data_IF_297197632136
#
_entry.id   IF_297197632136
#
_cell.length_a   1.000
_cell.length_b   1.000
_cell.length_c   1.000
_cell.angle_alpha   90.00
_cell.angle_beta   90.00
_cell.angle_gamma   90.00
#
_symmetry.space_group_name_H-M   'P 1'
#
loop_
_entity.id
_entity.type
_entity.pdbx_description
1 polymer ?
#
# COMPACT_ATOMS: atom_id res chain seq x y z
N UNK A 1 -34.00 13.48 20.54
CA UNK A 1 -32.89 12.85 20.28
C UNK A 1 -32.96 12.22 19.48
N UNK A 2 -32.30 12.36 17.84
CA UNK A 2 -32.31 12.02 16.39
C UNK A 2 -31.46 11.03 16.44
N UNK A 3 -31.54 9.51 16.04
CA UNK A 3 -30.52 8.46 15.40
C UNK A 3 -30.59 8.05 14.42
N UNK A 4 -29.75 7.69 13.47
CA UNK A 4 -29.61 7.10 12.10
C UNK A 4 -28.09 6.00 12.38
N UNK A 5 -28.71 4.96 11.69
CA UNK A 5 -27.33 3.81 11.23
C UNK A 5 -27.72 3.20 10.09
N UNK A 6 -26.83 2.39 10.21
CA UNK A 6 -26.81 1.50 8.06
C UNK A 6 -25.48 0.54 8.23
N UNK A 7 -25.68 -0.82 8.08
CA UNK A 7 -25.22 -1.70 8.55
C UNK A 7 -25.15 -2.18 7.03
N UNK A 8 -23.50 -2.31 6.54
CA UNK A 8 -23.54 -2.18 5.52
C UNK A 8 -23.26 -3.36 4.60
N UNK A 9 -22.73 -4.53 5.82
CA UNK A 9 -22.84 -6.06 5.57
C UNK A 9 -24.20 -7.02 5.25
N UNK A 10 -25.40 -6.24 5.45
CA UNK A 10 -26.29 -6.88 5.51
C UNK A 10 -27.20 -6.35 3.85
N UNK A 11 -26.74 -5.23 3.47
CA UNK A 11 -26.84 -5.05 1.83
C UNK A 11 -26.65 -5.89 1.21
N UNK A 12 -27.34 -6.56 0.09
CA UNK A 12 -26.90 -7.77 -0.83
C UNK A 12 -26.23 -7.26 -1.78
N UNK A 13 -26.32 -5.96 -2.10
CA UNK A 13 -25.33 -5.78 -3.21
C UNK A 13 -24.01 -4.64 -3.55
N UNK A 14 -23.54 -4.78 -1.89
CA UNK A 14 -22.69 -4.31 -1.56
C UNK A 14 -21.94 -5.26 -1.36
N UNK A 15 -22.10 -6.25 -0.34
CA UNK A 15 -21.67 -7.55 0.58
C UNK A 15 -20.83 -7.07 1.77
N UNK A 16 -20.36 -5.53 1.86
CA UNK A 16 -19.88 -5.29 3.18
C UNK A 16 -19.15 -3.76 3.17
N UNK A 17 -18.19 -3.27 3.79
CA UNK A 17 -17.91 -2.29 3.64
C UNK A 17 -16.33 -1.90 4.00
N UNK A 18 -15.58 -0.50 3.79
CA UNK A 18 -15.15 0.16 2.95
C UNK A 18 -14.96 -0.34 1.60
N UNK A 19 -14.63 -1.33 1.32
CA UNK A 19 -13.83 -2.30 -0.51
C UNK A 19 -13.26 -3.76 0.21
N UNK A 20 -12.96 -4.50 -1.29
CA UNK A 20 -12.35 -5.36 -0.83
C UNK A 20 -11.07 -5.76 -0.51
N UNK A 21 -11.27 -6.90 0.17
CA UNK A 21 -9.59 -6.91 1.41
C UNK A 21 -9.13 -8.16 0.23
N UNK A 22 -7.66 -8.34 0.74
CA UNK A 22 -7.11 -9.70 -0.32
C UNK A 22 -6.32 -10.52 0.72
N UNK A 23 -6.99 -11.75 1.21
CA UNK A 23 -6.52 -12.80 1.84
C UNK A 23 -5.03 -12.92 1.33
N UNK A 24 -4.43 -13.41 2.43
CA UNK A 24 -3.14 -13.87 2.15
C UNK A 24 -3.13 -14.90 1.18
N UNK A 25 -1.78 -14.61 0.44
CA UNK A 25 -1.51 -15.53 -1.45
C UNK A 25 -2.35 -14.83 -2.32
N UNK A 26 -3.49 -14.32 -2.42
CA UNK A 26 -4.80 -13.85 -3.03
C UNK A 26 -3.48 -12.77 -4.46
N UNK A 27 -3.66 -11.71 -3.74
CA UNK A 27 -2.98 -10.68 -4.38
C UNK A 27 -1.86 -11.21 -5.42
N UNK A 28 -0.59 -11.93 -4.86
CA UNK A 28 0.13 -12.35 -5.51
C UNK A 28 -0.07 -13.41 -6.65
N UNK A 29 -1.01 -14.28 -6.28
CA UNK A 29 -1.33 -15.15 -7.32
C UNK A 29 -2.70 -14.91 -8.39
N UNK A 30 -3.22 -13.78 -8.20
CA UNK A 30 -4.47 -13.21 -9.01
C UNK A 30 -4.79 -12.01 -9.12
N UNK A 31 -3.46 -11.21 -8.87
CA UNK A 31 -3.60 -9.69 -8.85
C UNK A 31 -3.33 -9.02 -10.26
N UNK A 32 -2.49 -9.35 -11.19
CA UNK A 32 -3.11 -9.15 -12.70
C UNK A 32 -4.58 -9.29 -13.16
N UNK A 33 -5.75 -10.44 -12.72
CA UNK A 33 -6.74 -10.74 -13.12
C UNK A 33 -7.86 -9.50 -12.80
N UNK A 34 -7.38 -9.03 -11.69
CA UNK A 34 -8.39 -7.69 -11.08
C UNK A 34 -9.01 -6.82 -12.26
N UNK A 35 -7.66 -6.11 -13.03
CA UNK A 35 -8.18 -5.05 -13.75
C UNK A 35 -7.88 -5.77 -15.66
N UNK A 36 -7.58 -7.13 -16.12
CA UNK A 36 -7.76 -8.01 -17.16
C UNK A 36 -9.02 -7.85 -18.10
N UNK A 37 -8.92 -7.37 -19.03
CA UNK A 37 -10.40 -7.34 -19.76
C UNK A 37 -10.51 -9.05 -19.67
N UNK A 38 -11.90 -9.27 -20.34
CA UNK A 38 -12.64 -10.67 -20.12
C UNK A 38 -13.32 -10.73 -21.27
N UNK A 39 -12.75 -11.57 -22.28
CA UNK A 39 -13.09 -11.78 -23.62
C UNK A 39 -12.74 -10.30 -24.99
N UNK A 40 -12.29 -9.59 -24.33
CA UNK A 40 -11.95 -8.25 -25.31
C UNK A 40 -13.24 -7.38 -25.50
N UNK A 41 -14.18 -7.73 -24.89
CA UNK A 41 -15.20 -6.83 -24.85
C UNK A 41 -15.87 -6.14 -23.36
N UNK A 42 -15.27 -6.93 -22.32
CA UNK A 42 -15.89 -6.62 -20.46
C UNK A 42 -14.36 -6.42 -20.32
N UNK A 43 -15.08 -4.49 -19.55
CA UNK A 43 -13.83 -4.05 -19.03
C UNK A 43 -14.18 -3.70 -17.43
N UNK A 44 -13.17 -4.22 -16.74
CA UNK A 44 -13.91 -4.50 -15.46
C UNK A 44 -13.59 -2.81 -14.97
N UNK A 45 -14.19 -2.11 -14.07
CA UNK A 45 -14.09 -0.75 -13.47
C UNK A 45 -14.48 -1.07 -12.01
N UNK A 46 -14.66 0.11 -11.17
CA UNK A 46 -15.05 -0.08 -10.09
C UNK A 46 -13.79 0.08 -8.73
N UNK A 47 -13.68 0.53 -7.96
CA UNK A 47 -12.90 1.17 -7.15
C UNK A 47 -11.46 0.00 -6.37
N UNK A 48 -11.47 -0.94 -6.62
CA UNK A 48 -11.11 -2.24 -6.45
C UNK A 48 -9.51 -2.42 -7.74
N UNK A 49 -10.07 -1.44 -8.98
CA UNK A 49 -9.82 -1.57 -9.92
C UNK A 49 -9.14 -0.60 -10.12
N UNK A 50 -9.03 0.55 -9.54
CA UNK A 50 -8.11 1.53 -9.49
C UNK A 50 -6.25 1.15 -8.87
N UNK A 51 -5.90 2.40 -9.60
CA UNK A 51 -4.26 2.36 -8.92
C UNK A 51 -3.96 2.88 -8.00
N UNK A 52 -4.73 4.37 -7.61
CA UNK A 52 -4.54 5.44 -7.10
C UNK A 52 -5.68 5.18 -5.89
N UNK A 53 -5.69 5.60 -4.64
CA UNK A 53 -6.48 5.05 -3.48
C UNK A 53 -7.89 4.43 -4.17
N UNK A 54 -7.40 3.40 -4.40
CA UNK A 54 -8.43 1.74 -4.00
C UNK A 54 -8.92 1.89 -2.93
N UNK A 55 -10.86 1.88 -3.34
CA UNK A 55 -11.40 1.93 -1.89
C UNK A 55 -12.08 2.47 -1.50
N UNK A 56 -11.59 4.01 -2.13
CA UNK A 56 -12.29 5.25 -2.17
C UNK A 56 -12.79 5.48 -3.19
N UNK A 57 -13.87 6.86 -3.32
CA UNK A 57 -14.70 7.57 -4.00
C UNK A 57 -13.58 7.94 -5.30
N UNK A 58 -12.26 8.25 -5.13
CA UNK A 58 -11.29 8.83 -6.30
C UNK A 58 -11.15 7.37 -6.68
N UNK A 59 -10.89 6.44 -6.44
CA UNK A 59 -10.73 5.31 -7.01
C UNK A 59 -11.51 4.67 -8.11
N UNK A 60 -12.65 4.98 -7.92
CA UNK A 60 -13.82 4.65 -8.55
C UNK A 60 -14.08 5.06 -9.58
N UNK A 61 -13.77 6.66 -9.54
CA UNK A 61 -13.91 7.67 -11.30
C UNK A 61 -12.87 7.06 -11.72
N UNK A 62 -11.26 7.03 -10.86
CA UNK A 62 -10.40 6.72 -11.52
C UNK A 62 -10.49 5.78 -12.70
N UNK A 63 -10.75 4.15 -11.92
CA UNK A 63 -11.57 3.26 -12.43
C UNK A 63 -12.37 2.83 -13.63
N UNK A 64 -13.56 3.89 -12.95
CA UNK A 64 -14.22 3.71 -14.45
C UNK A 64 -13.91 4.33 -15.59
N UNK A 65 -13.03 5.95 -15.37
CA UNK A 65 -13.02 6.65 -16.55
C UNK A 65 -11.82 5.60 -17.37
N UNK A 66 -11.08 4.54 -16.69
CA UNK A 66 -10.05 4.19 -17.24
C UNK A 66 -10.63 2.62 -18.28
N UNK A 67 -11.93 2.23 -17.82
CA UNK A 67 -12.82 1.18 -18.14
C UNK A 67 -13.15 1.79 -19.52
N UNK A 68 -13.71 3.04 -19.02
CA UNK A 68 -14.25 3.72 -20.09
C UNK A 68 -13.43 4.24 -21.67
N UNK A 69 -12.05 4.62 -21.14
CA UNK A 69 -11.40 4.57 -22.47
C UNK A 69 -10.80 3.46 -22.80
N UNK A 70 -10.56 2.17 -22.00
CA UNK A 70 -10.12 1.11 -22.61
C UNK A 70 -11.13 0.83 -24.01
N UNK A 71 -12.33 0.32 -23.51
CA UNK A 71 -13.48 0.52 -24.21
C UNK A 71 -13.24 1.53 -25.61
N UNK A 72 -12.66 2.98 -25.53
CA UNK A 72 -13.01 4.00 -26.50
C UNK A 72 -11.24 2.71 -27.56
N UNK A 73 -10.44 3.03 -26.41
CA UNK A 73 -9.23 2.34 -27.33
C UNK A 73 -9.59 0.96 -27.62
N UNK A 74 -10.07 -0.21 -27.80
CA UNK A 74 -11.24 -1.14 -28.35
C UNK A 74 -11.98 -1.02 -29.30
N UNK A 75 -12.50 0.32 -29.49
CA UNK A 75 -13.15 0.61 -30.55
C UNK A 75 -12.30 1.52 -31.65
N UNK A 76 -10.83 1.96 -31.60
CA UNK A 76 -10.17 2.85 -32.05
C UNK A 76 -10.25 4.32 -32.30
N UNK A 77 -10.68 4.68 -31.14
CA UNK A 77 -11.24 6.48 -31.07
C UNK A 77 -10.17 6.93 -30.47
N UNK A 78 -9.53 6.41 -29.47
CA UNK A 78 -8.05 7.03 -28.59
C UNK A 78 -6.81 5.78 -29.05
N UNK A 79 -5.65 6.17 -28.68
CA UNK A 79 -4.75 5.52 -28.74
C UNK A 79 -4.28 5.14 -27.45
N UNK A 80 -3.38 4.38 -27.11
CA UNK A 80 -3.02 3.57 -26.10
C UNK A 80 -2.36 4.22 -24.92
N UNK A 81 -1.79 5.10 -24.91
CA UNK A 81 -1.12 6.24 -24.31
C UNK A 81 -2.46 7.02 -23.53
N UNK A 82 -3.72 7.16 -24.27
CA UNK A 82 -4.42 7.93 -23.46
C UNK A 82 -5.69 7.37 -22.50
N UNK A 83 -5.05 6.17 -22.20
CA UNK A 83 -5.73 5.20 -21.55
C UNK A 83 -5.72 5.50 -19.85
N UNK A 84 -4.64 5.99 -19.85
CA UNK A 84 -4.31 6.28 -18.66
C UNK A 84 -3.83 7.53 -18.30
N UNK A 85 -4.56 8.31 -17.46
CA UNK A 85 -4.46 9.58 -17.39
C UNK A 85 -3.88 9.98 -16.08
N UNK A 86 -3.02 10.87 -16.02
CA UNK A 86 -2.80 11.54 -14.98
C UNK A 86 -3.96 12.90 -14.63
N UNK A 87 -4.61 12.86 -13.32
CA UNK A 87 -5.24 14.05 -13.11
C UNK A 87 -4.36 14.97 -12.37
N UNK A 88 -4.56 15.96 -13.19
CA UNK A 88 -4.14 17.15 -12.73
C UNK A 88 -3.94 17.99 -10.69
N UNK A 89 -3.39 18.25 -10.33
CA UNK A 89 -3.69 18.93 -9.05
C UNK A 89 -4.89 19.45 -8.36
N UNK A 90 -5.49 19.25 -7.59
CA UNK A 90 -6.85 19.73 -7.00
C UNK A 90 -6.46 21.30 -6.22
N UNK A 91 -6.36 22.53 -6.99
CA UNK A 91 -5.66 23.49 -6.48
C UNK A 91 -6.46 24.13 -5.13
N UNK A 92 -7.60 24.09 -5.25
CA UNK A 92 -8.36 24.18 -3.60
C UNK A 92 -7.92 23.59 -2.54
N UNK A 93 -7.53 22.21 -3.02
CA UNK A 93 -7.53 21.46 -2.08
C UNK A 93 -5.48 20.82 -2.30
N UNK A 94 -4.45 21.65 -1.72
CA UNK A 94 -2.76 21.37 -2.22
C UNK A 94 -2.40 20.35 -0.90
N UNK A 95 -1.80 19.33 -1.67
CA UNK A 95 -1.05 17.89 -1.33
C UNK A 95 -0.26 18.67 -0.03
N UNK A 96 -0.16 18.61 0.84
CA UNK A 96 0.53 18.81 1.95
C UNK A 96 2.29 18.03 2.00
N UNK A 97 3.24 17.88 2.05
CA UNK A 97 4.16 16.95 2.01
C UNK A 97 3.75 16.60 3.39
N UNK A 98 4.41 14.74 2.83
CA UNK A 98 4.84 14.40 4.76
C UNK A 98 6.04 14.32 4.91
N UNK A 99 6.27 15.19 5.65
CA UNK A 99 7.64 15.50 6.30
C UNK A 99 7.76 14.51 7.92
N UNK A 100 9.06 13.95 7.66
CA UNK A 100 9.55 13.10 8.35
C UNK A 100 10.94 13.86 9.23
N UNK A 101 10.39 13.92 10.68
CA UNK A 101 11.90 14.19 11.34
C UNK A 101 12.70 13.51 11.27
N UNK A 102 14.31 13.81 11.72
CA UNK A 102 15.26 13.28 11.61
C UNK A 102 15.22 11.96 12.57
N UNK A 103 14.59 12.02 13.92
CA UNK A 103 14.54 11.06 14.46
C UNK A 103 13.56 9.77 13.98
N UNK A 104 12.46 10.28 13.73
CA UNK A 104 11.78 9.49 12.54
C UNK A 104 12.37 8.49 11.74
N UNK A 105 13.01 9.19 11.02
CA UNK A 105 14.20 8.99 10.31
C UNK A 105 15.57 7.78 10.61
N UNK A 106 15.35 8.40 11.35
CA UNK A 106 17.24 7.95 11.68
C UNK A 106 17.58 6.50 13.22
N UNK A 107 15.56 7.29 14.09
CA UNK A 107 15.67 5.70 15.29
C UNK A 107 15.88 4.53 15.07
N UNK A 108 16.65 3.42 15.00
CA UNK A 108 16.74 2.26 14.97
C UNK A 108 15.45 1.38 15.68
N UNK A 109 15.55 0.40 14.69
CA UNK A 109 14.61 -0.98 15.37
C UNK A 109 14.65 -1.76 16.62
N UNK A 110 13.71 -2.23 17.44
CA UNK A 110 14.03 -2.93 18.37
C UNK A 110 15.07 -3.73 18.04
N UNK A 111 15.05 -4.73 17.17
CA UNK A 111 16.02 -5.88 17.27
C UNK A 111 17.34 -5.30 16.81
N UNK A 112 17.28 -4.51 16.35
CA UNK A 112 18.83 -3.69 15.82
C UNK A 112 19.48 -3.01 17.35
N UNK A 113 18.47 -2.30 18.26
CA UNK A 113 19.18 -1.97 19.92
C UNK A 113 19.54 -3.06 20.33
N UNK A 114 18.39 -4.43 20.62
CA UNK A 114 18.91 -5.50 21.04
C UNK A 114 20.48 -5.88 20.94
N UNK A 115 20.39 -6.27 19.76
CA UNK A 115 21.41 -6.39 18.68
C UNK A 115 22.64 -5.89 18.94
N UNK A 116 22.74 -4.54 18.84
CA UNK A 116 23.68 -3.51 19.98
C UNK A 116 24.48 -3.98 21.22
N UNK A 117 23.11 -4.00 21.89
CA UNK A 117 23.31 -4.32 23.64
C UNK A 117 23.67 -5.56 23.49
N UNK A 118 23.55 -6.74 22.84
CA UNK A 118 24.18 -8.06 22.75
C UNK A 118 25.69 -8.09 22.90
N UNK A 119 26.18 -6.92 21.40
CA UNK A 119 27.09 -6.90 21.09
C UNK A 119 28.16 -6.22 22.20
N UNK A 120 27.56 -5.31 22.56
CA UNK A 120 28.48 -4.82 23.49
C UNK A 120 28.70 -5.42 25.29
N UNK A 121 27.69 -6.56 25.30
CA UNK A 121 27.80 -6.93 26.25
C UNK A 121 28.74 -8.09 26.00
N UNK A 122 28.58 -8.97 24.82
CA UNK A 122 29.76 -9.58 24.49
C UNK A 122 31.14 -9.48 24.38
N UNK A 123 31.48 -8.00 23.48
CA UNK A 123 32.96 -7.40 23.89
C UNK A 123 33.23 -7.26 25.03
N UNK A 124 32.67 -6.93 26.06
CA UNK A 124 33.30 -6.61 27.53
C UNK A 124 33.17 -7.48 27.96
N UNK A 125 32.78 -8.83 27.75
CA UNK A 125 32.99 -10.08 28.61
C UNK A 125 34.00 -10.56 27.75
N UNK A 126 34.56 -10.82 26.50
CA UNK A 126 35.45 -11.23 25.68
C UNK A 126 36.84 -9.73 26.43
N UNK A 127 36.80 -8.50 26.16
CA UNK A 127 37.70 -7.92 26.60
C UNK A 127 38.34 -8.13 28.17
N UNK A 128 37.47 -8.53 29.25
CA UNK A 128 37.50 -9.08 30.49
C UNK A 128 38.63 -10.36 30.62
N UNK A 129 37.98 -11.14 29.88
CA UNK A 129 39.05 -12.67 29.37
C UNK A 129 40.02 -12.81 28.88
N UNK A 130 40.53 -11.54 28.61
CA UNK A 130 41.40 -11.16 27.59
C UNK A 130 42.28 -10.45 28.28
N UNK A 131 41.73 -9.41 29.17
CA UNK A 131 42.67 -9.07 30.58
C UNK A 131 43.25 -9.95 31.44
N UNK A 132 42.00 -10.71 32.27
CA UNK A 132 42.78 -11.97 32.89
C UNK A 132 43.70 -12.61 32.63
N UNK A 133 43.49 -13.59 31.29
CA UNK A 133 44.54 -14.28 30.83
C UNK A 133 45.92 -13.38 30.79
N UNK A 134 45.93 -11.76 30.52
CA UNK A 134 47.19 -10.78 30.36
C UNK A 134 48.00 -10.99 31.52
N UNK A 135 47.20 -11.05 32.84
CA UNK A 135 47.40 -10.91 33.94
C UNK A 135 47.82 -12.01 34.92
N UNK A 136 47.76 -13.00 34.33
CA UNK A 136 48.20 -14.33 34.45
C UNK A 136 49.28 -14.77 34.29
N UNK A 137 49.81 -14.31 33.25
CA UNK A 137 51.23 -14.17 32.37
C UNK A 137 52.33 -13.73 31.99
N UNK A 138 51.92 -12.77 33.59
CA UNK A 138 53.29 -11.48 34.00
C UNK A 138 52.39 -10.87 35.40
#
# INVERSE_FOLDING_TARGET
>A
VHYMDKIWSQDTYVGGGYTCYYPPGVLSKYGPAIRESIGGCIFLAGTETALQWTGYMSGAVEAGERAAREVLYSCGKISSSDVYVEEPEFVEVPIQPLEQSLLERFIPSIGFLLALFAAIIAFALFFSSYQGQWRQNF
#
